data_IF_669750116552
#
_entry.id   IF_669750116552
#
_cell.length_a   1.000
_cell.length_b   1.000
_cell.length_c   1.000
_cell.angle_alpha   90.00
_cell.angle_beta   90.00
_cell.angle_gamma   90.00
#
_symmetry.space_group_name_H-M   'P 1'
#
loop_
_entity.id
_entity.type
_entity.pdbx_description
1 polymer ?
#
# COMPACT_ATOMS: atom_id res chain seq x y z
N UNK A 1 -7.74 -20.19 -9.55
CA UNK A 1 -6.99 -21.89 -9.18
C UNK A 1 -5.75 -21.57 -9.06
N UNK A 2 -5.47 -22.11 -8.00
CA UNK A 2 -4.36 -22.23 -6.89
C UNK A 2 -2.85 -22.59 -7.84
N UNK A 3 -3.04 -23.36 -8.83
CA UNK A 3 -1.91 -23.60 -9.68
C UNK A 3 -1.79 -23.00 -10.66
N UNK A 4 -2.37 -22.14 -11.06
CA UNK A 4 -1.38 -21.23 -11.97
C UNK A 4 -0.16 -20.54 -11.52
N UNK A 5 -0.24 -20.26 -10.12
CA UNK A 5 0.85 -19.26 -9.35
C UNK A 5 2.17 -19.46 -9.20
N UNK A 6 2.05 -21.73 -9.83
CA UNK A 6 3.48 -22.29 -9.61
C UNK A 6 3.70 -22.79 -10.93
N UNK A 7 3.44 -21.82 -12.08
CA UNK A 7 3.72 -21.98 -13.57
C UNK A 7 4.71 -20.86 -13.93
N UNK A 8 4.33 -19.86 -13.00
CA UNK A 8 5.38 -18.64 -13.17
C UNK A 8 6.90 -18.74 -12.59
N UNK A 9 7.79 -17.83 -12.89
CA UNK A 9 8.92 -17.99 -11.68
C UNK A 9 8.33 -17.23 -10.71
N UNK A 10 9.40 -16.66 -9.54
CA UNK A 10 9.66 -16.39 -8.21
C UNK A 10 9.48 -14.92 -8.38
N UNK A 11 9.59 -14.22 -9.61
CA UNK A 11 9.91 -12.79 -10.14
C UNK A 11 8.85 -12.01 -9.29
N UNK A 12 7.68 -12.44 -8.99
CA UNK A 12 6.59 -11.56 -8.39
C UNK A 12 6.75 -11.35 -7.21
N UNK A 13 7.46 -12.57 -6.59
CA UNK A 13 7.89 -12.48 -5.33
C UNK A 13 9.40 -11.19 -5.00
N UNK A 14 10.06 -10.49 -6.01
CA UNK A 14 10.97 -9.88 -6.29
C UNK A 14 10.13 -8.58 -6.74
N UNK A 15 9.38 -8.44 -7.51
CA UNK A 15 8.24 -7.29 -7.31
C UNK A 15 7.50 -6.94 -5.72
N UNK A 16 7.43 -8.23 -5.30
CA UNK A 16 6.78 -7.55 -3.86
C UNK A 16 8.29 -6.95 -3.20
N UNK A 17 8.81 -7.64 -2.89
CA UNK A 17 9.81 -7.22 -2.17
C UNK A 17 10.86 -5.83 -2.76
N UNK A 18 10.61 -5.52 -3.50
CA UNK A 18 10.85 -4.17 -4.22
C UNK A 18 9.68 -3.01 -3.50
N UNK A 19 8.69 -3.59 -3.85
CA UNK A 19 7.44 -2.24 -3.09
C UNK A 19 7.62 -2.41 -1.35
N UNK A 20 7.58 -3.78 -0.90
CA UNK A 20 8.04 -3.54 0.71
C UNK A 20 9.41 -2.53 0.69
N UNK A 21 10.41 -2.46 0.09
CA UNK A 21 11.49 -1.99 0.12
C UNK A 21 10.90 -0.30 0.14
N UNK A 22 10.30 -0.09 -1.02
CA UNK A 22 9.79 1.30 -1.41
C UNK A 22 8.73 2.23 -0.13
N UNK A 23 8.24 1.39 0.03
CA UNK A 23 6.52 1.90 1.10
C UNK A 23 7.66 1.27 2.46
N UNK A 24 8.55 0.82 3.17
CA UNK A 24 9.30 0.92 4.13
C UNK A 24 9.84 1.91 4.13
N UNK A 25 10.61 2.06 3.01
CA UNK A 25 11.51 3.89 3.00
C UNK A 25 10.42 5.14 3.17
N UNK A 26 9.25 4.95 2.45
CA UNK A 26 8.14 6.06 2.12
C UNK A 26 8.24 7.34 3.35
N UNK A 27 7.66 6.21 4.32
CA UNK A 27 7.29 7.75 5.89
C UNK A 27 8.27 8.39 6.24
N UNK A 28 9.73 7.70 5.95
CA UNK A 28 10.98 8.53 6.13
C UNK A 28 10.79 9.30 5.28
N UNK A 29 11.12 9.26 3.93
CA UNK A 29 11.60 10.27 3.28
C UNK A 29 10.58 11.12 2.56
N UNK A 30 9.30 11.10 3.00
CA UNK A 30 7.86 11.91 3.40
C UNK A 30 7.86 13.05 3.94
N UNK A 31 8.23 12.84 5.83
CA UNK A 31 8.49 12.85 6.80
C UNK A 31 9.59 13.84 6.37
N UNK A 32 10.87 13.48 6.01
CA UNK A 32 11.61 14.52 5.94
C UNK A 32 11.91 15.42 5.03
N UNK A 33 10.64 14.92 3.66
CA UNK A 33 10.41 16.21 2.45
C UNK A 33 9.39 17.30 3.05
N UNK A 34 8.50 16.79 4.06
CA UNK A 34 7.62 17.53 4.73
C UNK A 34 8.48 18.72 5.49
N UNK A 35 9.75 18.37 6.69
CA UNK A 35 10.19 19.29 7.36
C UNK A 35 11.23 20.21 6.31
N UNK A 36 11.99 19.36 4.97
CA UNK A 36 12.08 20.51 4.32
C UNK A 36 11.26 21.37 3.99
N UNK A 37 10.45 21.78 3.94
CA UNK A 37 9.40 22.54 3.02
C UNK A 37 9.27 23.72 3.95
N UNK A 38 9.60 23.97 5.02
CA UNK A 38 10.01 24.88 6.53
C UNK A 38 8.66 25.75 6.43
N UNK A 39 7.74 25.37 5.96
CA UNK A 39 6.30 25.64 5.98
C UNK A 39 5.67 25.12 7.27
N UNK A 40 5.24 25.24 8.49
CA UNK A 40 5.06 24.71 9.18
C UNK A 40 3.34 24.80 9.40
N UNK A 41 2.68 25.58 8.32
CA UNK A 41 1.31 25.50 8.04
C UNK A 41 0.70 24.44 6.92
N UNK A 42 1.23 24.72 5.91
CA UNK A 42 1.75 24.05 4.36
C UNK A 42 2.23 23.34 4.33
N UNK A 43 3.09 22.85 4.50
CA UNK A 43 4.31 22.33 4.13
C UNK A 43 4.56 20.51 3.69
N UNK A 44 3.06 20.34 4.75
CA UNK A 44 3.11 18.61 4.53
C UNK A 44 2.22 18.73 2.74
N UNK A 45 1.12 19.94 2.42
CA UNK A 45 0.34 19.89 1.52
C UNK A 45 1.71 19.91 0.47
N UNK A 46 2.45 20.56 0.27
CA UNK A 46 3.19 21.06 -0.32
C UNK A 46 4.65 20.16 -0.53
N UNK A 47 4.55 19.12 0.16
CA UNK A 47 5.68 17.96 0.24
C UNK A 47 4.96 16.58 -0.69
N UNK A 48 3.56 16.30 -0.02
CA UNK A 48 2.44 15.95 -0.88
C UNK A 48 1.94 16.31 -2.22
N UNK A 49 1.92 17.34 -2.54
CA UNK A 49 2.37 17.87 -4.18
C UNK A 49 3.09 17.43 -5.24
N UNK A 50 4.26 17.07 -4.48
CA UNK A 50 5.33 16.43 -4.93
C UNK A 50 5.13 14.69 -4.92
N UNK A 51 4.55 14.15 -4.40
CA UNK A 51 4.13 12.96 -4.46
C UNK A 51 3.53 12.65 -5.36
N UNK A 52 2.56 13.65 -5.76
CA UNK A 52 1.18 13.62 -6.52
C UNK A 52 1.89 13.85 -8.50
N UNK A 53 3.15 14.47 -8.12
CA UNK A 53 4.02 14.48 -9.06
C UNK A 53 4.78 13.43 -9.46
N UNK A 54 5.59 12.51 -8.66
CA UNK A 54 6.02 11.49 -8.74
C UNK A 54 5.22 10.21 -9.31
N UNK A 55 3.88 10.49 -8.53
CA UNK A 55 2.86 9.62 -9.25
C UNK A 55 2.35 9.92 -10.95
N UNK A 56 2.36 11.07 -11.40
CA UNK A 56 2.00 11.14 -12.74
C UNK A 56 3.22 10.70 -13.47
N UNK A 57 4.57 10.72 -12.96
CA UNK A 57 5.44 10.84 -13.45
C UNK A 57 5.89 9.15 -13.96
N UNK A 58 5.70 8.45 -12.62
CA UNK A 58 5.59 7.03 -12.34
C UNK A 58 4.21 6.12 -12.69
N UNK A 59 3.29 6.52 -12.89
CA UNK A 59 2.11 5.68 -12.89
C UNK A 59 1.48 6.32 -14.12
N UNK A 60 1.12 7.21 -14.56
CA UNK A 60 1.26 7.46 -16.13
C UNK A 60 2.01 7.61 -17.13
N UNK A 61 3.24 8.20 -17.04
CA UNK A 61 4.43 8.10 -17.60
C UNK A 61 5.05 7.31 -18.41
N UNK A 62 5.31 6.29 -16.88
CA UNK A 62 6.02 4.73 -16.92
C UNK A 62 5.22 3.62 -17.66
N UNK A 63 3.75 3.75 -17.29
CA UNK A 63 2.82 3.12 -18.07
C UNK A 63 2.95 3.37 -19.23
N UNK A 64 2.67 4.55 -19.59
CA UNK A 64 2.43 4.47 -21.63
C UNK A 64 3.51 4.13 -21.68
N UNK A 65 4.94 4.27 -21.70
CA UNK A 65 6.29 3.81 -21.95
C UNK A 65 6.09 2.33 -22.10
N UNK A 66 5.68 1.85 -21.26
CA UNK A 66 5.80 0.15 -21.01
C UNK A 66 4.39 -0.49 -21.96
N UNK A 67 3.42 0.42 -22.16
CA UNK A 67 2.62 0.11 -22.54
C UNK A 67 2.50 0.15 -24.83
N UNK A 68 3.43 0.85 -24.73
CA UNK A 68 4.16 1.28 -25.96
C UNK A 68 4.83 0.30 -26.64
N UNK A 69 6.06 0.02 -25.84
CA UNK A 69 6.58 -0.85 -26.26
C UNK A 69 6.65 -2.24 -25.97
N UNK A 70 5.16 -2.87 -25.22
CA UNK A 70 4.50 -3.79 -25.11
C UNK A 70 3.80 -3.89 -26.68
N UNK A 71 3.36 -2.70 -27.42
CA UNK A 71 2.54 -3.22 -28.64
C UNK A 71 1.02 -3.41 -28.19
N UNK A 72 0.56 -2.92 -27.12
CA UNK A 72 -0.64 -3.17 -26.62
C UNK A 72 -1.68 -2.25 -28.14
N UNK A 73 -2.97 -3.35 -28.07
CA UNK A 73 -3.91 -2.33 -28.79
C UNK A 73 -4.63 -1.41 -27.18
N UNK A 74 -5.00 -0.15 -27.69
CA UNK A 74 -5.39 0.81 -27.06
C UNK A 74 -6.76 1.07 -26.46
N UNK A 75 -6.85 -0.30 -26.38
CA UNK A 75 -8.68 -0.75 -26.40
C UNK A 75 -8.66 -0.54 -24.47
N UNK A 76 -9.38 0.19 -23.83
CA UNK A 76 -9.50 -0.12 -22.47
C UNK A 76 -11.14 -0.34 -22.12
N UNK A 77 -11.33 -1.55 -21.52
CA UNK A 77 -12.88 -1.75 -21.17
C UNK A 77 -12.81 -0.92 -20.03
N UNK A 78 -14.58 -0.05 -19.85
CA UNK A 78 -14.96 0.67 -19.25
C UNK A 78 -14.96 -0.02 -17.62
N UNK A 79 -14.83 -1.27 -17.17
CA UNK A 79 -15.43 -1.63 -15.75
C UNK A 79 -13.81 -1.83 -15.58
N UNK A 80 -12.75 -2.27 -16.18
CA UNK A 80 -11.42 -2.44 -16.09
C UNK A 80 -10.75 -0.99 -15.35
N UNK A 81 -11.34 -0.38 -16.26
CA UNK A 81 -10.72 1.54 -16.11
C UNK A 81 -11.34 1.52 -14.80
N UNK A 82 -12.17 1.93 -14.33
CA UNK A 82 -13.14 2.59 -13.33
C UNK A 82 -12.80 1.62 -12.13
N UNK A 83 -12.60 0.13 -11.87
CA UNK A 83 -11.77 -0.18 -10.68
C UNK A 83 -10.61 -0.26 -10.85
N UNK A 84 -10.14 0.23 -11.77
CA UNK A 84 -8.48 0.66 -11.73
C UNK A 84 -7.84 2.05 -11.28
N UNK A 85 -9.06 2.90 -11.94
CA UNK A 85 -9.19 4.23 -11.31
C UNK A 85 -9.33 4.26 -9.52
N UNK A 86 -10.93 3.66 -9.32
CA UNK A 86 -11.01 3.43 -7.62
C UNK A 86 -9.39 3.08 -6.81
N UNK A 87 -8.84 1.91 -7.31
CA UNK A 87 -7.95 1.39 -6.46
C UNK A 87 -6.73 2.49 -6.44
N UNK A 88 -6.51 3.27 -7.46
CA UNK A 88 -5.64 4.59 -7.61
C UNK A 88 -5.97 5.74 -6.30
N UNK A 89 -7.31 5.96 -6.54
CA UNK A 89 -7.70 6.76 -5.63
C UNK A 89 -7.57 5.99 -3.77
N UNK A 90 -7.50 4.81 -3.46
CA UNK A 90 -7.50 4.41 -2.51
C UNK A 90 -6.33 4.35 -2.28
N UNK A 91 -5.04 4.34 -3.46
CA UNK A 91 -3.64 4.28 -2.64
C UNK A 91 -3.40 5.48 -2.33
N UNK A 92 -3.86 6.65 -2.86
CA UNK A 92 -3.54 8.32 -3.14
C UNK A 92 -4.06 8.98 -1.62
N UNK A 93 -5.40 8.32 -1.44
CA UNK A 93 -5.84 8.77 0.21
C UNK A 93 -5.13 8.25 0.98
N UNK A 94 -4.54 6.54 0.79
CA UNK A 94 -3.70 5.88 1.94
C UNK A 94 -2.68 6.85 2.09
N UNK A 95 -1.59 7.20 1.05
CA UNK A 95 -0.53 8.35 1.55
C UNK A 95 -0.73 9.44 1.93
N UNK A 96 -2.14 10.17 1.32
CA UNK A 96 -2.67 11.39 2.14
C UNK A 96 -3.12 10.77 3.58
N UNK A 97 -3.57 10.15 4.03
CA UNK A 97 -3.41 9.30 5.13
C UNK A 97 -2.09 9.40 6.56
N UNK A 98 -1.19 8.96 5.70
CA UNK A 98 0.05 9.13 6.51
C UNK A 98 0.42 10.31 6.58
N UNK A 99 0.41 11.27 5.65
CA UNK A 99 1.09 12.67 5.60
C UNK A 99 0.32 13.48 7.15
N UNK A 100 -1.32 13.10 7.23
CA UNK A 100 -2.17 13.63 8.27
C UNK A 100 -1.55 13.41 9.03
N UNK A 101 -1.22 12.00 9.32
CA UNK A 101 -1.08 11.22 10.82
C UNK A 101 0.30 11.95 11.25
N UNK A 102 1.31 12.06 10.18
CA UNK A 102 2.65 12.57 10.89
C UNK A 102 2.32 14.23 11.27
N UNK A 103 1.63 15.03 10.36
CA UNK A 103 1.05 16.15 10.76
C UNK A 103 0.06 15.80 12.36
N UNK A 104 -0.39 15.11 12.51
CA UNK A 104 -1.17 14.90 14.09
C UNK A 104 0.09 14.71 15.17
N UNK A 105 1.52 14.42 15.03
CA UNK A 105 2.20 14.27 15.48
C UNK A 105 3.00 12.45 15.46
N UNK A 106 2.14 12.24 14.60
CA UNK A 106 2.54 10.67 14.51
C UNK A 106 4.01 10.38 14.15
N UNK A 107 4.72 9.71 14.17
CA UNK A 107 5.92 9.78 13.79
C UNK A 107 6.64 8.82 12.92
N UNK A 108 7.59 8.65 11.92
CA UNK A 108 7.64 7.55 10.91
C UNK A 108 7.23 6.29 11.28
N UNK A 109 8.02 5.60 12.31
CA UNK A 109 8.33 4.28 13.14
C UNK A 109 7.05 4.25 13.14
N UNK A 110 5.97 4.58 13.70
CA UNK A 110 4.47 3.99 14.88
C UNK A 110 4.11 4.07 13.25
N UNK A 111 3.63 5.39 12.70
CA UNK A 111 2.58 5.04 11.65
C UNK A 111 2.58 4.27 10.39
N UNK A 112 4.15 3.83 10.47
CA UNK A 112 4.15 3.26 9.34
C UNK A 112 4.43 1.60 9.52
N UNK A 113 4.30 1.30 10.59
CA UNK A 113 4.09 0.10 11.26
C UNK A 113 2.58 -0.26 11.35
N UNK A 114 2.08 0.67 12.29
CA UNK A 114 0.69 -0.35 11.96
C UNK A 114 0.15 0.13 10.96
N UNK A 115 0.15 1.59 9.73
CA UNK A 115 -0.26 1.18 8.28
C UNK A 115 -0.28 -0.46 7.66
N UNK A 116 1.43 -0.78 7.90
CA UNK A 116 1.75 -1.99 7.11
C UNK A 116 1.38 -3.21 7.65
N UNK A 117 1.04 -3.05 9.05
CA UNK A 117 0.54 -4.72 9.98
C UNK A 117 -0.72 -4.31 9.96
N UNK A 118 -1.33 -3.37 9.68
CA UNK A 118 -3.18 -3.29 9.18
C UNK A 118 -3.61 -3.93 8.45
N UNK A 119 -2.86 -3.05 6.98
CA UNK A 119 -3.43 -3.33 5.76
C UNK A 119 -3.54 -4.67 5.37
N UNK A 120 -2.49 -5.79 5.87
CA UNK A 120 -3.05 -6.84 5.39
C UNK A 120 -4.29 -7.67 6.10
N UNK A 121 -4.57 -6.75 7.15
CA UNK A 121 -5.54 -7.20 7.83
C UNK A 121 -7.11 -6.76 7.07
N UNK A 122 -7.14 -5.75 6.81
CA UNK A 122 -7.99 -5.07 5.88
C UNK A 122 -8.03 -6.20 4.92
N UNK A 123 -7.53 -6.48 4.30
CA UNK A 123 -7.43 -7.14 2.84
C UNK A 123 -7.76 -8.39 2.92
N UNK A 124 -7.28 -9.27 4.61
CA UNK A 124 -8.33 -10.06 4.25
C UNK A 124 -9.85 -10.19 4.98
N UNK A 125 -10.04 -9.22 5.63
CA UNK A 125 -11.74 -8.61 5.74
C UNK A 125 -12.52 -9.07 4.75
N UNK A 126 -11.84 -7.52 4.01
CA UNK A 126 -12.92 -7.20 2.42
C UNK A 126 -12.87 -8.14 1.29
N UNK A 127 -11.36 -8.97 1.77
CA UNK A 127 -11.54 -10.50 0.82
C UNK A 127 -12.83 -11.72 1.49
N UNK A 128 -12.68 -11.81 2.49
CA UNK A 128 -13.89 -12.13 3.22
C UNK A 128 -15.19 -11.73 2.82
N UNK A 129 -15.36 -10.58 2.92
CA UNK A 129 -16.77 -10.55 2.73
C UNK A 129 -16.87 -9.87 1.49
N UNK A 130 -16.45 -10.19 -0.07
CA UNK A 130 -16.45 -10.17 -0.84
C UNK A 130 -16.65 -11.10 -1.62
N UNK A 131 -15.49 -12.37 -0.94
CA UNK A 131 -15.81 -14.09 -1.45
C UNK A 131 -15.80 -14.38 -0.36
N UNK A 132 -17.19 -14.46 0.42
CA UNK A 132 -17.34 -15.05 1.63
C UNK A 132 -17.28 -17.12 1.53
N UNK A 133 -16.44 -17.58 2.35
CA UNK A 133 -16.28 -18.52 2.49
C UNK A 133 -17.63 -19.34 2.57
N UNK A 134 -17.52 -20.58 1.37
CA UNK A 134 -18.63 -21.24 0.87
C UNK A 134 -19.33 -21.97 1.79
N UNK A 135 -18.53 -22.72 3.04
CA UNK A 135 -18.72 -23.04 4.07
C UNK A 135 -19.15 -22.74 5.62
N UNK A 136 -18.50 -21.58 5.33
CA UNK A 136 -18.54 -20.30 6.76
C UNK A 136 -17.81 -20.10 7.51
N UNK A 137 -18.30 -19.55 8.29
CA UNK A 137 -16.79 -18.59 8.86
C UNK A 137 -16.07 -19.75 9.29
N UNK A 138 -16.68 -20.72 10.30
CA UNK A 138 -16.17 -21.87 10.76
C UNK A 138 -15.24 -22.64 10.08
N UNK A 139 -15.62 -22.79 8.63
CA UNK A 139 -14.36 -23.19 7.56
C UNK A 139 -12.52 -22.24 7.66
N UNK A 140 -13.13 -21.04 8.29
CA UNK A 140 -11.83 -20.39 8.07
C UNK A 140 -10.43 -21.25 8.70
N UNK A 141 -9.47 -21.18 8.53
CA UNK A 141 -8.62 -22.18 8.46
C UNK A 141 -7.50 -21.42 9.86
N UNK A 142 -7.56 -22.34 10.75
CA UNK A 142 -6.99 -21.67 12.13
C UNK A 142 -5.87 -20.77 11.88
N UNK A 143 -4.57 -21.54 11.30
CA UNK A 143 -3.38 -20.91 11.35
C UNK A 143 -3.83 -19.56 10.62
N UNK A 144 -4.70 -18.81 9.21
CA UNK A 144 -4.70 -17.85 8.98
C UNK A 144 -4.87 -17.09 10.15
N UNK A 145 -5.86 -17.31 10.75
CA UNK A 145 -6.47 -16.52 12.17
C UNK A 145 -5.49 -16.16 12.91
N UNK A 146 -4.56 -17.32 13.67
CA UNK A 146 -3.22 -16.76 14.38
C UNK A 146 -2.05 -16.11 13.01
N UNK A 147 -2.51 -16.18 12.18
CA UNK A 147 -0.97 -15.20 11.31
C UNK A 147 -1.79 -14.14 11.25
N UNK A 148 -2.94 -13.09 11.03
CA UNK A 148 -3.70 -11.88 11.45
C UNK A 148 -3.36 -11.75 12.77
N UNK A 149 -3.58 -12.50 13.94
CA UNK A 149 -3.34 -11.80 15.77
C UNK A 149 -1.93 -11.76 15.63
N UNK A 150 -0.82 -12.56 15.36
CA UNK A 150 0.71 -12.44 14.98
C UNK A 150 1.19 -10.93 14.56
N UNK A 151 0.53 -10.92 13.03
CA UNK A 151 0.74 -9.21 12.32
C UNK A 151 0.18 -8.62 13.41
N UNK A 152 -0.97 -8.37 14.24
CA UNK A 152 -1.49 -7.01 15.26
C UNK A 152 -0.27 -7.00 16.04
N UNK A 153 -0.06 -8.20 17.08
CA UNK A 153 0.46 -8.34 17.92
C UNK A 153 2.14 -7.79 17.72
N UNK A 154 2.55 -8.09 16.38
CA UNK A 154 3.97 -7.47 15.88
C UNK A 154 4.13 -5.98 15.55
N UNK A 155 2.86 -5.46 14.92
CA UNK A 155 2.51 -4.19 15.03
C UNK A 155 3.01 -3.78 16.70
N UNK A 156 1.91 -3.88 17.32
CA UNK A 156 1.77 -3.69 18.80
C UNK A 156 3.03 -3.63 19.65
N UNK A 157 4.19 -4.97 19.35
CA UNK A 157 5.24 -4.71 20.10
C UNK A 157 6.17 -3.55 19.12
N UNK A 158 6.34 -3.73 17.96
CA UNK A 158 6.82 -2.76 17.82
C UNK A 158 6.55 -0.97 17.90
N UNK A 159 5.21 -0.91 17.92
CA UNK A 159 5.37 0.33 18.20
C UNK A 159 5.52 0.78 19.60
N UNK A 160 5.27 -0.29 20.49
CA UNK A 160 4.99 -0.23 22.26
C UNK A 160 6.43 -0.22 22.64
N UNK A 161 7.63 -0.53 21.79
CA UNK A 161 8.87 -1.17 22.12
C UNK A 161 9.86 -0.82 21.35
N UNK A 162 9.78 0.62 20.78
CA UNK A 162 10.71 1.17 19.76
C UNK A 162 11.96 1.90 20.66
N UNK A 163 12.77 1.82 20.14
CA UNK A 163 14.03 2.38 21.24
C UNK A 163 14.19 3.67 21.51
N UNK A 164 13.83 4.30 20.85
CA UNK A 164 13.61 5.97 20.48
C UNK A 164 12.22 6.67 19.97
#
# INVERSE_FOLDING_TARGET
MPNEQLAGGMTWLSFSMITVASWGCYGILLHTGQMGMQDPVNGRYKAFLFVGVAYLLTAVIGSLVVLKVGGVEWTFPGKGTWWSLIAGCAGALGAFGILLAFGAKGTPPVVMTIVFAGAPIVNAIVSMVVHPPSAGLAAINWQFVVGILMAAGGASLVTLFRPH
#
